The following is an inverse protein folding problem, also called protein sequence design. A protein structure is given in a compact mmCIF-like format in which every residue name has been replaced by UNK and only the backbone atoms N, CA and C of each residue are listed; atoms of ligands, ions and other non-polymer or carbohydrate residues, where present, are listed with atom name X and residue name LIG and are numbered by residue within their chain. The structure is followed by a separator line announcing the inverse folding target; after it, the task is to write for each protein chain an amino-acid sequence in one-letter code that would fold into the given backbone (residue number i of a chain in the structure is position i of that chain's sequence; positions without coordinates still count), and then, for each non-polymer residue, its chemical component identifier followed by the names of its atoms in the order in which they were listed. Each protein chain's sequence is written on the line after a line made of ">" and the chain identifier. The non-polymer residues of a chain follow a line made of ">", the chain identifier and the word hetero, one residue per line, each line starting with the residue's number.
data_IF_855685325348
#
_entry.id   IF_855685325348
#
_cell.length_a   1.000
_cell.length_b   1.000
_cell.length_c   1.000
_cell.angle_alpha   90.00
_cell.angle_beta   90.00
_cell.angle_gamma   90.00
#
_symmetry.space_group_name_H-M   'P 1'
#
loop_
_entity.id
_entity.type
_entity.pdbx_description
1 polymer ?
#
# COMPACT_ATOMS: atom_id res chain seq x y z
N UNK A 1 4.67 2.14 11.44
CA UNK A 1 4.49 1.89 9.99
C UNK A 1 2.68 1.68 9.36
N UNK A 2 2.49 2.26 8.41
CA UNK A 2 1.10 2.67 7.68
C UNK A 2 1.57 1.82 6.39
N UNK A 3 0.53 0.40 6.50
CA UNK A 3 0.26 -0.40 5.22
C UNK A 3 -1.34 0.09 4.43
N UNK A 4 -1.28 -0.42 3.59
CA UNK A 4 -2.28 -0.39 2.58
C UNK A 4 -2.10 -1.39 1.73
N UNK A 5 -3.23 -1.87 1.59
CA UNK A 5 -3.34 -2.93 -0.04
C UNK A 5 -4.11 -2.57 -1.16
N UNK A 6 -3.41 -2.54 -2.46
CA UNK A 6 -3.95 -1.80 -3.18
C UNK A 6 -3.86 -2.89 -4.85
N UNK A 7 -4.85 -3.05 -5.19
CA UNK A 7 -5.02 -3.58 -6.79
C UNK A 7 -3.31 -3.33 -7.72
N UNK A 8 -3.33 -4.02 -8.13
CA UNK A 8 -1.98 -3.76 -8.88
C UNK A 8 -2.41 -3.56 -10.17
N UNK A 9 -2.33 -2.06 -10.23
CA UNK A 9 -2.65 -0.86 -11.74
C UNK A 9 -1.73 0.20 -11.55
N UNK A 10 -1.04 0.46 -12.94
CA UNK A 10 -0.02 1.20 -13.12
C UNK A 10 -0.01 2.70 -12.38
N UNK A 11 -0.92 3.33 -12.40
CA UNK A 11 -1.21 4.61 -12.08
C UNK A 11 -1.14 4.76 -10.32
N UNK A 12 -1.83 4.09 -9.69
CA UNK A 12 -1.96 3.34 -8.19
C UNK A 12 -0.43 3.58 -7.65
N UNK A 13 0.27 2.68 -8.69
CA UNK A 13 1.32 2.12 -8.29
C UNK A 13 2.26 3.45 -8.75
N UNK A 14 2.53 4.17 -9.45
CA UNK A 14 3.01 5.42 -9.51
C UNK A 14 3.22 6.64 -7.96
N UNK A 15 1.38 6.70 -8.35
CA UNK A 15 1.14 7.55 -7.08
C UNK A 15 1.40 6.81 -5.55
N UNK A 16 1.31 5.89 -5.50
CA UNK A 16 2.22 5.20 -4.22
C UNK A 16 3.63 5.41 -4.06
N UNK A 17 4.24 5.10 -4.77
CA UNK A 17 5.67 5.16 -5.28
C UNK A 17 6.30 7.26 -4.76
N UNK A 18 5.53 7.95 -5.38
CA UNK A 18 5.42 8.89 -5.13
C UNK A 18 4.92 9.35 -3.85
N UNK A 19 4.14 8.99 -2.85
CA UNK A 19 3.69 9.00 -1.97
C UNK A 19 4.88 8.66 -0.81
N UNK A 20 5.95 7.79 -0.99
CA UNK A 20 6.64 7.32 -0.30
C UNK A 20 6.42 6.02 0.47
N UNK A 21 5.42 5.52 -0.54
CA UNK A 21 5.43 3.98 -0.06
C UNK A 21 5.96 3.05 -0.82
N UNK A 22 6.70 2.08 0.30
CA UNK A 22 7.69 0.91 -0.44
C UNK A 22 6.29 -0.50 -0.78
N UNK A 23 7.01 -1.03 -2.07
CA UNK A 23 6.14 -2.58 -1.97
C UNK A 23 6.85 -3.64 -0.95
N UNK A 24 5.95 -4.08 0.20
CA UNK A 24 6.58 -4.88 0.73
C UNK A 24 6.16 -6.05 0.64
N UNK A 25 4.96 -6.52 -0.41
CA UNK A 25 4.55 -7.97 -0.19
C UNK A 25 3.55 -7.89 -1.97
N UNK A 26 3.73 -9.01 -2.88
CA UNK A 26 2.91 -8.81 -3.68
C UNK A 26 1.87 -10.17 -3.79
N UNK A 27 0.69 -10.47 -3.57
CA UNK A 27 -0.11 -11.21 -3.56
C UNK A 27 -0.70 -11.34 -4.71
N UNK A 28 -0.98 -12.77 -5.33
CA UNK A 28 -1.78 -13.11 -6.46
C UNK A 28 -2.67 -14.09 -5.64
N UNK A 29 -4.35 -13.76 -6.46
CA UNK A 29 -5.19 -14.76 -6.40
C UNK A 29 -5.50 -15.01 -7.60
N UNK A 30 -5.97 -16.26 -7.61
CA UNK A 30 -6.74 -17.32 -8.69
C UNK A 30 -7.99 -17.92 -8.25
N UNK A 31 -9.14 -17.17 -9.12
CA UNK A 31 -10.50 -17.39 -8.76
C UNK A 31 -10.94 -18.48 -9.71
N UNK A 32 -11.92 -19.82 -8.92
CA UNK A 32 -12.44 -20.52 -9.88
C UNK A 32 -12.84 -20.38 -11.02
N UNK A 33 -13.20 -19.07 -11.54
CA UNK A 33 -13.43 -18.88 -12.91
C UNK A 33 -12.74 -18.89 -13.92
N UNK A 34 -11.34 -18.98 -13.83
CA UNK A 34 -10.30 -18.44 -14.38
C UNK A 34 -9.37 -16.91 -14.02
N UNK A 35 -10.45 -16.27 -13.26
CA UNK A 35 -9.72 -14.72 -13.07
C UNK A 35 -8.71 -14.82 -12.19
N UNK A 36 -7.98 -13.78 -12.38
CA UNK A 36 -6.69 -13.32 -11.38
C UNK A 36 -6.37 -12.26 -10.98
N UNK A 37 -6.35 -12.19 -9.93
CA UNK A 37 -6.04 -10.57 -9.13
C UNK A 37 -4.91 -10.55 -8.75
N UNK A 38 -4.49 -9.53 -8.65
CA UNK A 38 -2.85 -9.17 -8.04
C UNK A 38 -3.10 -7.93 -6.93
N UNK A 39 -2.59 -8.05 -6.11
CA UNK A 39 -2.94 -6.90 -5.14
C UNK A 39 -1.22 -6.89 -4.40
N UNK A 40 -1.06 -5.32 -4.26
CA UNK A 40 0.14 -5.03 -3.69
C UNK A 40 0.04 -4.04 -2.44
N UNK A 41 0.81 -4.79 -1.30
CA UNK A 41 0.94 -4.44 0.00
C UNK A 41 2.00 -3.18 0.32
N UNK A 42 1.80 -2.12 0.43
CA UNK A 42 2.80 -0.84 0.59
C UNK A 42 2.93 -0.75 1.74
N UNK A 43 4.29 -0.06 2.36
CA UNK A 43 4.09 0.29 3.19
C UNK A 43 4.73 1.08 3.18
N UNK A 44 5.01 2.18 3.97
CA UNK A 44 5.79 3.87 4.66
C UNK A 44 6.18 3.86 6.17
N UNK A 45 6.71 4.22 5.79
CA UNK A 45 7.42 4.60 7.71
C UNK A 45 6.90 5.65 8.02
N UNK A 46 6.00 6.19 9.08
CA UNK A 46 5.83 7.32 9.68
C UNK A 46 6.24 8.08 11.08
N UNK A 47 7.35 8.95 11.56
CA UNK A 47 7.82 9.00 12.72
C UNK A 47 5.82 9.36 13.81
N UNK A 48 6.43 8.88 14.83
CA UNK A 48 5.18 8.16 15.78
C UNK A 48 5.02 9.72 16.20
N UNK A 49 3.29 9.78 16.16
CA UNK A 49 2.75 11.34 16.46
C UNK A 49 3.42 11.73 18.17
N UNK A 50 4.27 12.84 18.45
CA UNK A 50 4.21 13.35 19.55
C UNK A 50 3.25 14.50 20.20
N UNK A 51 3.21 14.51 21.50
CA UNK A 51 2.30 15.11 21.80
C UNK A 51 2.15 16.58 21.22
N UNK A 52 3.71 17.32 21.11
CA UNK A 52 3.53 18.62 20.50
C UNK A 52 2.93 18.67 19.02
N UNK A 53 2.83 17.59 18.26
CA UNK A 53 1.87 17.53 17.21
C UNK A 53 0.10 17.37 16.92
N UNK A 54 0.26 17.00 18.16
CA UNK A 54 -1.36 16.50 18.19
C UNK A 54 -2.40 17.90 18.52
N UNK A 55 -2.99 18.35 17.21
CA UNK A 55 -3.64 19.29 17.42
C UNK A 55 -4.84 19.16 18.95
N UNK A 56 -5.66 20.16 19.76
CA UNK A 56 -6.37 19.96 20.56
C UNK A 56 -7.14 21.00 20.10
#
# INVERSE_FOLDING_TARGET
>A
MTIIRRTDCPALNAAMTEAGYEIIAVETYHWPDGVTETEILWGRDEPPITEAEVPF
#
